data_IF_892319580820
#
_entry.id   IF_892319580820
#
_cell.length_a   1.000
_cell.length_b   1.000
_cell.length_c   1.000
_cell.angle_alpha   90.00
_cell.angle_beta   90.00
_cell.angle_gamma   90.00
#
_symmetry.space_group_name_H-M   'P 1'
#
loop_
_entity.id
_entity.type
_entity.pdbx_description
1 polymer ?
#
# COMPACT_ATOMS: atom_id res chain seq x y z
N UNK A 1 19.25 7.12 -7.34
CA UNK A 1 19.02 6.75 -9.19
C UNK A 1 20.30 7.57 -10.10
N UNK A 2 20.86 7.62 -10.91
CA UNK A 2 21.39 8.16 -11.98
C UNK A 2 21.09 9.76 -11.85
N UNK A 3 19.82 10.43 -11.63
CA UNK A 3 19.42 11.80 -11.63
C UNK A 3 19.81 12.13 -10.28
N UNK A 4 19.79 11.30 -9.23
CA UNK A 4 20.28 11.64 -7.96
C UNK A 4 21.78 11.89 -7.47
N UNK A 5 22.47 10.92 -8.37
CA UNK A 5 24.13 11.26 -8.27
C UNK A 5 24.39 12.77 -8.92
N UNK A 6 23.74 12.49 -10.29
CA UNK A 6 24.27 13.69 -11.14
C UNK A 6 23.76 15.24 -10.26
N UNK A 7 22.71 15.18 -9.65
CA UNK A 7 22.98 16.28 -8.50
C UNK A 7 23.54 16.18 -7.53
N UNK A 8 23.97 15.34 -6.91
CA UNK A 8 24.98 15.27 -5.23
C UNK A 8 26.53 15.63 -5.99
N UNK A 9 26.69 15.09 -7.87
CA UNK A 9 28.47 15.45 -8.14
C UNK A 9 28.16 17.18 -8.69
N UNK A 10 26.91 17.74 -8.91
CA UNK A 10 26.72 19.04 -9.05
C UNK A 10 26.93 19.80 -8.02
N UNK A 11 26.30 19.48 -6.50
CA UNK A 11 26.56 20.13 -5.36
C UNK A 11 28.11 19.95 -5.23
N UNK A 12 28.78 19.25 -5.50
CA UNK A 12 30.35 18.82 -4.56
C UNK A 12 31.12 19.90 -5.74
N UNK A 13 30.61 20.24 -6.96
CA UNK A 13 31.09 21.12 -8.07
C UNK A 13 31.31 22.33 -7.59
N UNK A 14 29.86 22.51 -7.25
CA UNK A 14 29.56 24.26 -6.49
C UNK A 14 30.01 24.48 -5.72
N UNK A 15 31.04 23.31 -4.91
CA UNK A 15 32.05 23.76 -3.79
C UNK A 15 33.11 23.65 -3.65
N UNK A 16 33.85 23.40 -5.37
CA UNK A 16 34.99 23.19 -5.44
C UNK A 16 35.55 21.42 -4.95
N UNK A 17 34.47 20.78 -4.74
CA UNK A 17 34.31 19.56 -4.53
C UNK A 17 34.24 18.73 -5.52
N UNK A 18 34.69 17.53 -5.47
CA UNK A 18 34.52 16.24 -6.44
C UNK A 18 34.13 14.95 -5.74
N UNK A 19 33.35 14.81 -6.06
CA UNK A 19 32.35 13.72 -5.97
C UNK A 19 32.41 12.79 -6.81
N UNK A 20 33.14 11.03 -6.29
CA UNK A 20 32.63 9.84 -7.54
C UNK A 20 33.43 8.58 -6.94
N UNK A 21 33.15 7.54 -7.08
CA UNK A 21 32.99 5.85 -6.64
C UNK A 21 33.81 5.72 -5.57
N UNK A 22 35.08 6.80 -5.15
CA UNK A 22 35.83 6.41 -4.07
C UNK A 22 35.76 7.41 -3.01
N UNK A 23 34.92 8.74 -3.38
CA UNK A 23 34.65 9.53 -1.79
C UNK A 23 34.28 10.71 -2.57
N UNK A 24 34.55 11.53 -1.64
CA UNK A 24 34.44 13.38 -1.83
C UNK A 24 35.77 13.78 -1.82
N UNK A 25 36.31 14.47 -2.35
CA UNK A 25 37.88 14.95 -2.67
C UNK A 25 37.76 16.43 -3.07
N UNK A 26 38.48 17.47 -2.40
CA UNK A 26 39.30 19.00 -2.32
C UNK A 26 39.73 18.94 -3.76
N UNK A 27 39.27 18.90 -4.65
CA UNK A 27 39.50 19.00 -6.40
C UNK A 27 38.57 19.49 -7.03
N UNK A 28 38.88 20.52 -8.11
CA UNK A 28 38.35 20.46 -8.96
C UNK A 28 38.20 20.03 -10.12
N UNK A 29 39.14 18.68 -10.45
CA UNK A 29 39.84 17.74 -11.46
C UNK A 29 39.11 16.19 -10.84
N UNK A 30 39.08 15.35 -11.70
CA UNK A 30 38.85 14.11 -11.17
C UNK A 30 39.64 13.73 -10.50
N UNK A 31 39.91 12.91 -9.52
CA UNK A 31 40.94 12.26 -8.86
C UNK A 31 40.74 11.31 -7.62
N UNK A 32 41.35 10.25 -7.41
CA UNK A 32 41.43 9.45 -6.12
C UNK A 32 42.41 9.68 -5.14
N UNK A 33 43.52 10.72 -4.85
CA UNK A 33 44.38 10.83 -4.66
C UNK A 33 43.91 10.95 -2.77
N UNK A 34 44.12 9.79 -1.95
CA UNK A 34 43.60 10.16 -0.52
C UNK A 34 44.34 11.44 -0.03
N UNK A 35 45.48 11.89 0.21
CA UNK A 35 45.56 13.08 0.62
C UNK A 35 44.37 14.17 0.08
N UNK A 36 43.80 14.26 -0.81
CA UNK A 36 42.87 15.37 -1.27
C UNK A 36 41.59 14.73 -1.29
N UNK A 37 40.89 13.14 -0.29
CA UNK A 37 40.05 13.08 0.07
C UNK A 37 39.62 14.18 1.94
N UNK A 38 38.22 14.14 1.51
CA UNK A 38 37.21 14.73 2.98
C UNK A 38 37.45 13.24 3.50
N UNK A 39 37.23 13.71 5.08
CA UNK A 39 37.39 12.64 6.27
C UNK A 39 35.92 12.10 6.43
N UNK A 40 34.93 11.43 5.02
CA UNK A 40 33.77 11.17 5.31
C UNK A 40 34.10 9.68 5.70
N UNK A 41 33.18 8.84 6.80
CA UNK A 41 33.38 7.82 6.93
C UNK A 41 32.18 7.48 6.60
N UNK A 42 31.04 7.86 6.32
CA UNK A 42 29.52 7.44 6.55
C UNK A 42 29.34 7.99 4.97
N UNK A 43 27.85 8.00 4.38
CA UNK A 43 27.17 8.16 3.54
C UNK A 43 26.39 9.72 4.16
N UNK A 44 26.59 9.53 5.23
CA UNK A 44 25.75 10.77 5.96
C UNK A 44 26.77 12.33 6.48
N UNK A 45 28.07 12.06 6.34
CA UNK A 45 29.60 12.90 6.33
C UNK A 45 29.26 13.40 4.94
N UNK A 46 29.16 12.64 3.72
CA UNK A 46 29.03 13.26 2.20
C UNK A 46 27.88 13.97 2.35
N UNK A 47 26.32 14.10 2.76
CA UNK A 47 25.68 14.56 2.28
C UNK A 47 25.64 16.06 3.48
N UNK A 48 26.30 15.66 5.28
CA UNK A 48 26.35 16.88 5.51
C UNK A 48 27.49 17.46 4.94
N UNK A 49 28.93 17.93 4.01
CA UNK A 49 29.75 18.18 3.21
C UNK A 49 28.75 19.09 2.48
N UNK A 50 28.30 18.22 1.70
CA UNK A 50 27.17 18.88 0.48
C UNK A 50 26.33 19.91 1.10
N UNK A 51 25.84 20.17 2.31
CA UNK A 51 24.70 20.91 2.75
C UNK A 51 23.41 20.48 2.70
N UNK A 52 23.33 18.85 3.23
CA UNK A 52 22.00 18.16 3.28
C UNK A 52 21.89 17.61 3.79
N UNK A 53 20.61 17.47 4.70
CA UNK A 53 20.22 16.83 5.92
C UNK A 53 20.53 15.11 4.98
N UNK A 54 21.05 14.00 5.84
CA UNK A 54 20.85 12.68 4.73
C UNK A 54 19.42 12.42 4.11
N UNK A 55 19.49 11.88 3.13
CA UNK A 55 18.66 11.16 2.43
C UNK A 55 18.35 9.70 2.13
N UNK A 56 17.38 9.18 2.67
CA UNK A 56 16.79 8.14 2.65
C UNK A 56 17.10 7.05 1.33
N UNK A 57 17.82 6.17 0.81
CA UNK A 57 17.96 5.38 -0.21
C UNK A 57 16.47 5.53 -1.25
N UNK A 58 15.71 5.48 -0.45
CA UNK A 58 13.70 5.03 -1.40
C UNK A 58 13.46 6.52 -1.59
N UNK A 59 14.06 8.04 -1.22
CA UNK A 59 13.56 9.36 -1.75
C UNK A 59 14.59 9.54 -3.09
N UNK A 60 16.01 8.92 -3.20
CA UNK A 60 17.15 9.26 -4.26
C UNK A 60 16.50 8.97 -5.69
N UNK A 61 15.30 10.01 -6.24
CA UNK A 61 14.72 9.42 -7.69
C UNK A 61 14.58 11.03 -8.06
N UNK A 62 15.18 12.28 -7.54
CA UNK A 62 15.52 13.66 -8.27
C UNK A 62 13.74 13.74 -7.92
N UNK A 63 13.03 13.51 -6.89
CA UNK A 63 11.40 14.39 -6.98
C UNK A 63 11.19 15.19 -5.90
N UNK A 64 12.29 15.79 -5.30
CA UNK A 64 11.88 16.86 -4.50
C UNK A 64 12.99 16.60 -3.00
N UNK A 65 13.66 15.57 -3.10
CA UNK A 65 14.11 15.19 -2.29
C UNK A 65 15.54 16.09 -1.27
N UNK A 66 15.91 16.77 -2.68
CA UNK A 66 17.13 17.85 -2.23
C UNK A 66 16.65 19.26 -1.23
N UNK A 67 15.32 19.72 -1.83
CA UNK A 67 15.08 20.57 -1.29
C UNK A 67 14.52 20.55 -0.12
N UNK A 68 13.73 19.35 0.39
CA UNK A 68 13.70 18.97 1.59
C UNK A 68 14.68 18.68 2.43
N UNK A 69 16.18 18.19 1.82
CA UNK A 69 17.06 18.17 2.40
C UNK A 69 18.36 19.24 2.96
N UNK A 70 17.82 19.88 1.91
CA UNK A 70 18.53 21.26 2.58
C UNK A 70 18.11 22.53 3.45
N UNK A 71 16.61 22.38 3.51
CA UNK A 71 15.44 22.74 4.45
C UNK A 71 15.46 21.64 5.72
N UNK A 72 16.03 20.52 5.94
CA UNK A 72 16.33 20.15 6.94
C UNK A 72 14.99 19.05 7.33
N UNK A 73 13.65 19.40 6.32
CA UNK A 73 12.67 18.78 6.28
C UNK A 73 12.41 17.57 5.64
N UNK A 74 13.65 16.69 5.91
CA UNK A 74 13.55 15.42 5.53
C UNK A 74 12.30 14.52 6.33
N UNK A 75 11.16 14.02 5.90
CA UNK A 75 10.37 13.27 6.93
C UNK A 75 10.62 12.54 7.70
N UNK A 76 10.52 11.51 8.98
CA UNK A 76 10.48 10.72 9.08
C UNK A 76 9.13 9.50 8.31
N UNK A 77 9.80 8.69 7.47
CA UNK A 77 9.11 7.89 6.38
C UNK A 77 8.69 6.27 7.34
N UNK A 78 7.54 5.78 6.84
CA UNK A 78 6.79 4.35 7.27
C UNK A 78 8.34 3.69 7.52
N UNK A 79 8.82 2.86 8.62
CA UNK A 79 8.70 1.88 8.92
C UNK A 79 7.84 0.28 9.18
N UNK A 80 8.70 -0.59 8.54
CA UNK A 80 7.77 -1.65 8.38
C UNK A 80 7.26 -2.50 9.72
N UNK A 81 7.83 -2.19 10.77
CA UNK A 81 7.42 -2.48 12.53
C UNK A 81 6.46 -1.29 12.59
N UNK A 82 5.91 -0.29 11.96
CA UNK A 82 5.05 0.34 12.01
C UNK A 82 3.64 -0.34 11.68
N UNK A 83 3.46 -1.40 10.85
CA UNK A 83 2.11 -2.11 10.63
C UNK A 83 2.02 -2.96 11.72
N UNK A 84 0.57 -2.97 11.41
CA UNK A 84 -0.18 -4.01 12.75
C UNK A 84 -1.15 -4.83 11.90
N UNK A 85 -1.35 -4.98 10.76
CA UNK A 85 -2.07 -5.65 9.97
C UNK A 85 -2.02 -5.87 8.51
N UNK A 86 -2.85 -6.62 8.21
CA UNK A 86 -3.03 -6.38 6.24
C UNK A 86 -4.76 -6.19 6.38
N UNK A 87 -5.57 -5.94 5.33
CA UNK A 87 -6.74 -5.84 5.10
C UNK A 87 -7.14 -6.37 3.89
N UNK A 88 -6.41 -7.13 3.32
CA UNK A 88 -6.44 -7.38 1.97
C UNK A 88 -5.78 -8.86 1.43
N UNK A 89 -6.48 -10.28 2.12
CA UNK A 89 -6.22 -11.57 1.79
C UNK A 89 -6.88 -12.69 1.88
N UNK A 90 -6.22 -13.63 1.41
CA UNK A 90 -7.25 -15.01 0.90
C UNK A 90 -7.06 -16.26 1.45
N UNK A 91 -8.11 -17.23 2.14
CA UNK A 91 -7.91 -18.52 2.45
C UNK A 91 -8.35 -19.25 1.31
N UNK A 92 -8.56 -20.72 2.19
CA UNK A 92 -8.75 -21.83 1.31
C UNK A 92 -11.06 -21.44 1.15
N UNK A 93 -11.43 -20.54 1.51
CA UNK A 93 -12.77 -20.35 1.28
C UNK A 93 -12.84 -19.66 -0.31
N UNK A 94 -11.85 -19.00 -0.76
CA UNK A 94 -11.74 -18.39 -2.36
C UNK A 94 -10.73 -19.82 -2.86
N UNK A 95 -9.16 -19.26 -3.39
CA UNK A 95 -8.25 -19.31 -3.60
C UNK A 95 -7.47 -18.91 -2.84
N UNK A 96 -6.98 -19.15 -1.67
CA UNK A 96 -6.38 -19.24 -1.17
C UNK A 96 -5.70 -20.53 -0.67
N UNK A 97 -5.02 -21.07 -0.65
CA UNK A 97 -4.38 -22.04 0.24
C UNK A 97 -4.70 -22.53 1.52
N UNK A 98 -4.78 -21.29 2.52
CA UNK A 98 -4.72 -22.02 3.55
C UNK A 98 -5.84 -21.88 4.42
N UNK A 99 -6.11 -22.98 5.73
CA UNK A 99 -7.50 -22.37 6.16
C UNK A 99 -7.45 -21.39 7.16
N UNK A 100 -8.66 -20.67 7.94
CA UNK A 100 -8.77 -19.47 8.54
C UNK A 100 -8.16 -19.91 9.53
N UNK A 101 -7.89 -21.09 10.60
CA UNK A 101 -6.94 -21.20 11.80
C UNK A 101 -5.73 -20.87 11.60
N UNK A 102 -5.31 -21.42 10.10
CA UNK A 102 -3.58 -21.31 9.78
C UNK A 102 -3.43 -20.16 9.88
N UNK A 103 -4.51 -19.01 8.89
CA UNK A 103 -4.05 -17.95 8.67
C UNK A 103 -3.95 -16.65 10.15
N UNK A 104 -5.08 -17.07 10.91
CA UNK A 104 -5.16 -16.58 12.62
C UNK A 104 -3.73 -16.72 12.92
N UNK A 105 -3.59 -18.20 13.36
CA UNK A 105 -2.23 -18.79 14.09
C UNK A 105 -0.82 -17.87 13.69
N UNK A 106 -0.65 -17.97 11.75
CA UNK A 106 0.30 -17.25 11.31
C UNK A 106 0.45 -15.64 11.54
N UNK A 107 -0.56 -15.11 11.53
CA UNK A 107 -0.83 -13.42 11.40
C UNK A 107 -1.08 -13.01 13.24
N UNK A 108 -1.19 -13.69 13.92
CA UNK A 108 -0.81 -13.96 15.17
C UNK A 108 0.49 -13.88 15.69
N UNK A 109 0.92 -14.83 15.15
CA UNK A 109 2.69 -15.30 16.00
C UNK A 109 3.18 -14.05 14.68
N UNK A 110 3.11 -13.51 14.04
CA UNK A 110 3.76 -12.35 13.14
C UNK A 110 3.33 -10.94 14.15
N UNK A 111 2.76 -11.26 15.41
CA UNK A 111 2.50 -9.47 15.96
C UNK A 111 1.16 -9.13 15.63
N UNK A 112 0.58 -9.22 14.27
CA UNK A 112 -0.29 -8.24 13.94
C UNK A 112 -1.55 -8.27 15.15
N UNK A 113 -2.02 -7.15 14.73
CA UNK A 113 -3.22 -6.88 16.14
C UNK A 113 -4.46 -7.41 15.53
N UNK A 114 -4.50 -7.25 14.22
CA UNK A 114 -5.75 -7.41 13.31
C UNK A 114 -5.05 -8.36 11.54
N UNK A 115 -5.91 -9.18 11.02
CA UNK A 115 -5.53 -9.99 9.92
C UNK A 115 -7.45 -9.58 9.17
N UNK A 116 -7.45 -9.10 8.23
CA UNK A 116 -8.80 -9.31 7.00
C UNK A 116 -8.61 -10.32 6.20
N UNK A 117 -9.86 -11.40 6.65
CA UNK A 117 -9.94 -12.52 5.29
C UNK A 117 -11.19 -11.62 4.49
N UNK A 118 -10.48 -11.80 3.35
CA UNK A 118 -11.26 -10.46 2.28
C UNK A 118 -11.49 -12.00 0.89
N UNK A 119 -11.47 -12.89 0.66
CA UNK A 119 -12.11 -13.52 -0.30
C UNK A 119 -12.79 -13.49 -1.38
N UNK A 120 -12.43 -13.58 -1.91
CA UNK A 120 -13.28 -13.06 -3.57
C UNK A 120 -14.98 -13.73 -3.82
N UNK A 121 -16.11 -12.43 -4.43
CA UNK A 121 -17.22 -12.40 -4.63
C UNK A 121 -17.54 -13.29 -5.59
N UNK A 122 -18.90 -13.47 -5.43
CA UNK A 122 -19.35 -14.06 -6.45
C UNK A 122 -18.99 -14.58 -8.11
N UNK A 123 -19.04 -13.22 -8.37
CA UNK A 123 -18.44 -13.89 -10.06
C UNK A 123 -16.90 -13.94 -10.32
N UNK A 124 -16.05 -14.27 -9.40
CA UNK A 124 -14.60 -14.37 -9.70
C UNK A 124 -14.54 -16.20 -9.54
N UNK A 125 -15.30 -16.84 -10.35
CA UNK A 125 -15.50 -18.21 -10.88
C UNK A 125 -14.24 -18.85 -10.74
N UNK A 126 -13.45 -18.70 -11.38
CA UNK A 126 -11.91 -19.26 -11.39
C UNK A 126 -11.34 -19.52 -10.08
N UNK A 127 -11.61 -18.26 -9.39
CA UNK A 127 -10.89 -17.92 -7.76
C UNK A 127 -12.52 -18.29 -6.80
N UNK A 128 -13.07 -19.59 -7.48
CA UNK A 128 -13.73 -20.29 -6.05
C UNK A 128 -14.76 -18.97 -5.45
N UNK A 129 -15.24 -17.75 -6.18
CA UNK A 129 -16.01 -17.10 -4.88
C UNK A 129 -17.46 -17.00 -4.88
N UNK A 130 -17.33 -16.37 -3.50
CA UNK A 130 -18.32 -16.94 -2.69
C UNK A 130 -19.58 -16.61 -2.76
N UNK A 131 -20.93 -17.54 -2.89
CA UNK A 131 -22.11 -16.65 -2.59
C UNK A 131 -22.23 -16.51 -1.30
N UNK A 132 -23.60 -15.37 -1.04
CA UNK A 132 -24.10 -14.47 -0.11
C UNK A 132 -24.23 -15.75 1.29
N UNK A 133 -24.32 -17.05 0.60
CA UNK A 133 -24.64 -18.12 2.22
C UNK A 133 -23.22 -18.83 2.18
N UNK A 134 -22.24 -19.02 1.81
CA UNK A 134 -20.63 -19.21 1.75
C UNK A 134 -20.23 -17.92 2.61
N UNK A 135 -20.44 -16.54 2.36
CA UNK A 135 -20.05 -15.72 3.06
C UNK A 135 -20.11 -15.27 4.59
N UNK A 136 -21.58 -15.75 4.36
CA UNK A 136 -22.32 -15.86 5.95
C UNK A 136 -21.87 -16.98 6.86
N UNK A 137 -21.83 -18.13 6.06
CA UNK A 137 -20.85 -19.37 6.80
C UNK A 137 -19.25 -18.98 7.35
N UNK A 138 -18.66 -18.14 6.43
CA UNK A 138 -17.36 -17.94 6.54
C UNK A 138 -17.33 -16.88 7.32
N UNK A 139 -17.91 -15.97 7.84
CA UNK A 139 -18.37 -14.93 8.72
C UNK A 139 -18.25 -15.69 10.17
N UNK A 140 -19.25 -16.51 10.22
CA UNK A 140 -19.84 -17.67 11.57
C UNK A 140 -18.70 -18.43 11.80
N UNK A 141 -17.62 -19.00 10.90
CA UNK A 141 -16.02 -19.52 11.46
C UNK A 141 -15.34 -18.27 11.65
N UNK A 142 -14.99 -17.11 11.19
CA UNK A 142 -14.29 -16.21 11.63
C UNK A 142 -14.81 -15.46 12.85
N UNK A 143 -15.72 -15.68 13.73
CA UNK A 143 -16.53 -15.28 14.78
C UNK A 143 -16.30 -16.50 16.02
N UNK A 144 -16.08 -17.96 15.21
CA UNK A 144 -15.82 -18.81 16.42
C UNK A 144 -13.93 -18.66 16.29
N UNK A 145 -13.26 -18.25 15.63
CA UNK A 145 -12.08 -18.13 15.64
C UNK A 145 -11.16 -16.82 16.37
N UNK A 146 -12.04 -16.18 16.71
CA UNK A 146 -11.59 -14.84 17.35
C UNK A 146 -12.39 -15.01 18.64
N UNK A 147 -13.29 -15.88 18.73
CA UNK A 147 -14.26 -15.93 20.68
C UNK A 147 -12.64 -17.18 21.15
N UNK A 148 -12.38 -17.96 20.22
CA UNK A 148 -11.09 -18.87 20.72
C UNK A 148 -10.08 -17.87 20.86
N UNK A 149 -9.31 -16.62 20.17
CA UNK A 149 -8.22 -16.00 20.51
C UNK A 149 -8.97 -15.24 22.48
N UNK A 150 -9.88 -14.94 21.95
CA UNK A 150 -10.28 -13.86 23.38
C UNK A 150 -10.88 -14.50 24.41
N UNK A 151 -10.89 -16.11 24.74
CA UNK A 151 -10.96 -17.09 26.03
C UNK A 151 -9.38 -17.23 26.23
N UNK A 152 -8.72 -17.28 25.29
CA UNK A 152 -7.23 -16.89 25.09
C UNK A 152 -6.45 -16.03 25.92
N UNK A 153 -7.21 -14.75 26.07
CA UNK A 153 -7.21 -13.88 26.67
C UNK A 153 -5.55 -12.66 25.30
N UNK A 154 -6.20 -12.80 24.24
CA UNK A 154 -4.98 -12.10 22.96
C UNK A 154 -6.21 -10.81 22.56
N UNK A 155 -5.94 -10.07 22.33
CA UNK A 155 -6.71 -9.23 21.15
C UNK A 155 -6.98 -8.99 20.13
N UNK A 156 -5.93 -9.65 19.52
CA UNK A 156 -5.87 -10.28 18.12
C UNK A 156 -7.47 -10.89 17.26
N UNK A 157 -7.27 -9.78 16.38
CA UNK A 157 -8.90 -9.99 15.50
C UNK A 157 -8.77 -10.45 14.14
N UNK A 158 -8.89 -11.56 13.83
CA UNK A 158 -9.33 -11.80 11.79
C UNK A 158 -10.51 -10.49 12.03
N UNK A 159 -10.76 -9.57 10.81
CA UNK A 159 -11.94 -9.26 10.58
C UNK A 159 -12.73 -9.96 9.02
N UNK A 160 -13.85 -9.65 9.01
CA UNK A 160 -14.95 -10.07 8.01
C UNK A 160 -14.52 -9.27 7.08
N UNK A 161 -14.31 -9.87 5.71
CA UNK A 161 -14.13 -9.08 4.54
C UNK A 161 -14.13 -9.40 3.30
N UNK A 162 -14.45 -8.69 2.44
CA UNK A 162 -14.47 -9.46 0.75
C UNK A 162 -13.57 -8.74 -0.28
N UNK A 163 -13.26 -9.22 -0.72
CA UNK A 163 -12.79 -8.49 -2.58
C UNK A 163 -13.68 -8.54 -3.36
N UNK A 164 -14.92 -7.27 -3.40
CA UNK A 164 -15.67 -7.14 -4.15
C UNK A 164 -15.62 -7.15 -5.40
N UNK A 165 -16.25 -7.45 -6.75
CA UNK A 165 -15.80 -7.63 -7.87
C UNK A 165 -16.47 -6.25 -7.95
N UNK A 166 -15.95 -5.39 -8.82
CA UNK A 166 -16.66 -4.49 -9.88
C UNK A 166 -17.11 -4.88 -10.60
N UNK A 167 -18.54 -4.73 -11.35
CA UNK A 167 -19.44 -5.45 -12.63
C UNK A 167 -19.15 -3.66 -13.95
N UNK A 168 -19.84 -4.58 -14.50
CA UNK A 168 -19.58 -3.67 -16.09
C UNK A 168 -20.97 -2.54 -15.12
N UNK A 169 -20.46 -1.21 -16.02
CA UNK A 169 -21.04 -0.37 -15.83
C UNK A 169 -21.29 0.21 -14.04
N UNK A 170 -19.95 -0.47 -12.98
CA UNK A 170 -19.68 -0.04 -11.93
C UNK A 170 -20.70 -0.37 -10.82
N UNK A 171 -21.02 -1.16 -11.11
CA UNK A 171 -21.80 -1.64 -9.99
C UNK A 171 -21.31 -2.74 -9.11
N UNK A 172 -21.39 -2.88 -7.38
CA UNK A 172 -20.71 -4.53 -6.96
C UNK A 172 -21.36 -5.37 -7.01
N UNK A 173 -20.58 -6.70 -6.96
CA UNK A 173 -21.05 -8.21 -7.30
C UNK A 173 -21.84 -8.64 -5.99
N UNK A 174 -21.97 -7.38 -4.70
CA UNK A 174 -22.77 -7.69 -3.72
C UNK A 174 -23.33 -6.47 -3.53
N UNK A 175 -25.18 -6.97 -3.03
CA UNK A 175 -25.83 -5.82 -2.56
C UNK A 175 -25.49 -5.53 -1.49
N UNK A 176 -26.26 -3.96 -0.77
CA UNK A 176 -25.69 -3.33 -0.09
C UNK A 176 -25.88 -3.83 1.15
N UNK A 177 -27.17 -4.79 1.18
CA UNK A 177 -27.46 -5.03 2.57
C UNK A 177 -26.30 -6.19 3.30
N UNK A 178 -25.58 -6.79 1.98
CA UNK A 178 -24.94 -8.13 2.61
C UNK A 178 -23.19 -6.96 2.92
N UNK A 179 -23.11 -6.01 2.06
CA UNK A 179 -21.91 -5.28 2.36
C UNK A 179 -21.94 -4.90 3.92
N UNK A 180 -23.27 -4.24 4.47
CA UNK A 180 -23.02 -3.58 5.68
C UNK A 180 -22.75 -5.23 6.70
N UNK A 181 -22.97 -5.62 6.54
CA UNK A 181 -22.74 -6.88 7.31
C UNK A 181 -21.10 -7.33 7.76
N UNK A 182 -20.53 -6.82 6.83
CA UNK A 182 -18.83 -7.51 6.40
C UNK A 182 -18.05 -6.00 7.48
N UNK A 183 -16.71 -6.41 8.20
CA UNK A 183 -16.17 -5.71 8.47
C UNK A 183 -15.52 -4.38 7.58
N UNK A 184 -14.70 -5.33 6.85
CA UNK A 184 -13.91 -4.28 5.57
C UNK A 184 -14.66 -4.77 3.95
N UNK A 185 -14.70 -4.01 3.35
CA UNK A 185 -14.63 -4.21 1.75
C UNK A 185 -13.51 -3.40 1.11
N UNK A 186 -13.19 -4.74 0.29
CA UNK A 186 -12.27 -3.89 -0.83
C UNK A 186 -12.98 -4.10 -2.35
N UNK A 187 -13.04 -3.04 -2.92
CA UNK A 187 -13.83 -3.20 -4.35
C UNK A 187 -12.69 -2.97 -5.54
N UNK A 188 -12.81 -4.56 -6.30
CA UNK A 188 -11.66 -4.52 -7.37
C UNK A 188 -11.93 -4.74 -8.46
N UNK A 189 -11.30 -4.37 -9.87
CA UNK A 189 -11.89 -5.07 -11.12
C UNK A 189 -10.98 -6.02 -11.34
N UNK A 190 -11.31 -7.28 -12.02
CA UNK A 190 -11.17 -8.83 -12.86
C UNK A 190 -11.64 -8.92 -14.07
N UNK A 191 -12.24 -8.46 -14.63
CA UNK A 191 -13.39 -8.25 -15.94
C UNK A 191 -13.08 -7.48 -16.84
N UNK A 192 -13.02 -7.22 -17.55
CA UNK A 192 -13.34 -6.30 -18.80
C UNK A 192 -12.43 -5.47 -19.17
N UNK A 193 -10.97 -5.76 -18.88
CA UNK A 193 -10.05 -4.99 -19.05
C UNK A 193 -9.80 -4.37 -20.69
N UNK A 194 -10.78 -4.60 -21.45
CA UNK A 194 -10.78 -4.19 -23.24
C UNK A 194 -11.54 -2.68 -22.96
N UNK A 195 -12.29 -2.73 -22.03
CA UNK A 195 -12.97 -0.69 -22.16
C UNK A 195 -12.10 0.19 -22.34
N UNK A 196 -12.49 1.35 -22.79
CA UNK A 196 -12.07 2.37 -23.32
C UNK A 196 -11.62 3.28 -21.06
N UNK A 197 -10.05 3.93 -21.73
CA UNK A 197 -10.17 5.21 -20.52
C UNK A 197 -11.68 5.63 -19.61
N UNK A 198 -11.94 6.36 -20.61
CA UNK A 198 -13.20 6.93 -20.08
C UNK A 198 -14.47 6.52 -19.38
N UNK A 199 -14.59 4.62 -19.72
CA UNK A 199 -15.92 3.90 -19.27
C UNK A 199 -14.74 3.39 -18.46
N UNK A 200 -13.92 2.60 -18.34
CA UNK A 200 -12.76 2.18 -17.50
C UNK A 200 -12.75 2.95 -15.93
N UNK A 201 -12.28 4.88 -15.80
CA UNK A 201 -12.54 5.17 -14.84
C UNK A 201 -13.79 5.73 -14.29
N UNK A 202 -15.13 5.91 -15.28
CA UNK A 202 -16.38 6.04 -14.84
C UNK A 202 -16.85 4.86 -13.47
N UNK A 203 -16.26 3.51 -13.88
CA UNK A 203 -16.33 2.21 -13.32
C UNK A 203 -16.22 2.25 -12.21
N UNK A 204 -14.73 2.86 -12.12
CA UNK A 204 -14.25 3.03 -10.76
C UNK A 204 -14.89 3.72 -10.17
N UNK A 205 -14.75 5.00 -10.28
CA UNK A 205 -15.74 6.58 -9.41
C UNK A 205 -16.60 5.81 -9.06
N UNK A 206 -17.62 5.23 -9.98
CA UNK A 206 -18.63 4.34 -9.74
C UNK A 206 -18.57 3.47 -7.95
N UNK A 207 -17.86 2.93 -8.58
CA UNK A 207 -17.72 1.73 -7.05
C UNK A 207 -17.10 2.36 -6.22
N UNK A 208 -16.20 3.59 -5.88
CA UNK A 208 -15.85 4.26 -4.58
C UNK A 208 -16.62 5.06 -3.85
N UNK A 209 -17.90 5.50 -4.79
CA UNK A 209 -19.01 6.53 -4.41
C UNK A 209 -19.77 5.61 -3.35
N UNK A 210 -19.82 3.97 -3.35
CA UNK A 210 -20.42 3.26 -2.85
C UNK A 210 -20.16 3.54 -0.86
N UNK A 211 -21.04 3.61 -0.45
CA UNK A 211 -20.75 3.96 1.70
C UNK A 211 -20.16 2.91 1.86
N UNK A 212 -20.42 1.31 1.42
CA UNK A 212 -20.04 0.36 1.90
C UNK A 212 -18.09 -0.10 1.57
N UNK A 213 -17.61 0.71 0.50
CA UNK A 213 -16.51 0.52 0.01
C UNK A 213 -15.22 1.47 0.79
N UNK A 214 -14.80 0.29 1.41
CA UNK A 214 -13.40 1.03 1.82
C UNK A 214 -12.50 1.30 1.84
N UNK A 215 -11.83 0.57 0.45
CA UNK A 215 -10.73 0.66 -0.27
C UNK A 215 -11.07 0.39 -1.62
N UNK A 216 -10.01 0.10 -3.12
CA UNK A 216 -10.19 0.58 -3.91
C UNK A 216 -8.68 -0.58 -4.11
N UNK A 217 -9.19 -1.93 -4.16
CA UNK A 217 -7.76 -2.77 -4.59
C UNK A 217 -7.15 -2.54 -5.82
N UNK A 218 -5.77 -3.10 -5.76
CA UNK A 218 -5.02 -2.97 -7.19
C UNK A 218 -5.22 -2.22 -8.21
N UNK A 219 -5.43 -1.03 -8.23
CA UNK A 219 -6.46 -0.10 -9.18
C UNK A 219 -6.23 -0.37 -10.47
N UNK A 220 -5.17 -0.64 -11.08
CA UNK A 220 -4.86 -0.57 -12.64
C UNK A 220 -4.67 -1.99 -12.82
N UNK A 221 -5.19 -3.31 -12.13
CA UNK A 221 -4.96 -4.21 -13.25
C UNK A 221 -3.93 -5.04 -13.25
N UNK A 222 -2.74 -4.52 -13.41
CA UNK A 222 -1.49 -4.73 -13.65
C UNK A 222 -1.03 -5.96 -13.12
N UNK A 223 0.02 -6.56 -13.87
CA UNK A 223 0.61 -7.49 -13.96
C UNK A 223 2.35 -7.24 -14.28
N UNK A 224 3.37 -6.56 -13.40
CA UNK A 224 4.56 -6.95 -13.95
C UNK A 224 5.07 -8.09 -14.78
N UNK A 225 5.85 -7.54 -15.69
CA UNK A 225 5.79 -8.42 -16.80
C UNK A 225 5.09 -9.46 -17.56
N UNK A 226 3.64 -8.99 -17.06
CA UNK A 226 2.72 -9.98 -17.75
C UNK A 226 1.72 -9.57 -18.59
N UNK A 227 1.02 -8.50 -18.04
CA UNK A 227 0.22 -7.74 -18.40
C UNK A 227 -0.04 -6.02 -18.13
N UNK A 228 0.34 -5.45 -18.87
CA UNK A 228 -0.34 -4.11 -19.03
C UNK A 228 -1.16 -3.64 -18.09
N UNK A 229 -1.32 -2.39 -17.61
CA UNK A 229 -2.36 -1.93 -16.27
C UNK A 229 -4.06 -1.42 -17.46
N UNK A 230 -4.86 -2.12 -17.37
CA UNK A 230 -6.06 -1.41 -18.62
C UNK A 230 -5.40 0.31 -18.21
N UNK A 231 -6.47 1.08 -19.66
CA UNK A 231 -6.06 2.39 -19.48
C UNK A 231 -7.69 2.86 -18.51
N UNK A 232 -6.84 4.20 -17.31
CA UNK A 232 -7.80 4.64 -16.33
C UNK A 232 -6.89 6.12 -16.22
N UNK A 233 -7.94 6.95 -16.20
CA UNK A 233 -7.21 8.25 -15.55
C UNK A 233 -7.41 7.76 -13.93
N UNK A 234 -6.03 7.44 -13.56
CA UNK A 234 -5.66 7.40 -12.23
C UNK A 234 -6.27 8.45 -10.92
N UNK A 235 -5.51 9.83 -11.83
CA UNK A 235 -5.71 11.15 -11.04
C UNK A 235 -7.15 11.34 -10.84
N UNK A 236 -8.12 11.05 -11.83
CA UNK A 236 -9.74 11.38 -11.38
C UNK A 236 -10.19 10.39 -10.31
N UNK A 237 -9.32 9.26 -10.66
CA UNK A 237 -9.96 7.88 -9.34
C UNK A 237 -9.90 8.36 -8.38
N UNK A 238 -8.25 8.86 -7.94
CA UNK A 238 -7.61 9.53 -6.85
C UNK A 238 -8.51 10.58 -6.34
N UNK A 239 -8.83 11.63 -7.04
CA UNK A 239 -9.91 12.08 -6.54
C UNK A 239 -10.74 12.21 -6.31
N UNK A 240 -11.71 10.93 -6.51
CA UNK A 240 -13.06 10.36 -6.12
C UNK A 240 -12.99 9.57 -4.86
N UNK A 241 -11.79 9.27 -4.78
CA UNK A 241 -11.83 8.28 -3.58
C UNK A 241 -11.28 9.63 -2.17
N UNK A 242 -10.60 10.58 -2.43
CA UNK A 242 -10.53 11.56 -1.48
C UNK A 242 -11.94 12.40 -0.95
N UNK A 243 -12.73 12.10 -2.23
CA UNK A 243 -14.09 13.11 -2.03
C UNK A 243 -15.01 12.12 -0.82
N UNK A 244 -14.87 10.68 -1.44
CA UNK A 244 -15.78 9.67 -0.77
C UNK A 244 -15.22 9.25 0.78
N UNK A 245 -14.00 9.22 0.80
CA UNK A 245 -12.96 8.77 2.24
C UNK A 245 -12.48 7.52 1.39
N UNK A 246 -12.58 7.04 0.69
CA UNK A 246 -12.58 5.46 -0.27
C UNK A 246 -10.82 5.83 -0.18
N UNK A 247 -10.24 4.82 0.79
CA UNK A 247 -8.66 4.67 0.60
C UNK A 247 -8.56 3.88 -0.59
N UNK A 248 -6.96 3.86 -0.85
CA UNK A 248 -6.20 3.08 -2.00
C UNK A 248 -5.61 2.07 -1.39
N UNK A 249 -5.30 0.88 -2.08
CA UNK A 249 -4.36 -0.02 -1.84
C UNK A 249 -2.67 0.28 -2.38
N UNK A 250 -2.18 0.06 -1.42
CA UNK A 250 -0.88 -0.12 -2.45
C UNK A 250 -0.43 -1.82 -2.16
N UNK A 251 -1.18 -2.71 -2.93
CA UNK A 251 -1.24 -4.13 -3.54
C UNK A 251 0.72 -4.47 -3.43
N UNK A 252 1.45 -4.58 -2.16
CA UNK A 252 2.40 -5.65 -2.35
C UNK A 252 3.00 -6.40 -2.93
N UNK A 253 1.89 -7.05 -3.36
CA UNK A 253 2.40 -8.40 -4.38
C UNK A 253 3.70 -8.18 -5.48
N UNK A 254 4.63 -8.68 -5.46
CA UNK A 254 6.13 -8.60 -6.10
C UNK A 254 5.47 -8.63 -7.86
N UNK A 255 3.96 -9.18 -8.46
CA UNK A 255 3.79 -9.62 -9.43
C UNK A 255 2.89 -7.97 -10.20
N UNK A 256 2.27 -7.52 -8.97
CA UNK A 256 1.51 -6.30 -9.19
C UNK A 256 1.90 -4.71 -8.54
N UNK A 257 2.45 -4.53 -7.23
CA UNK A 257 3.12 -3.41 -6.58
C UNK A 257 2.21 -2.18 -7.44
N UNK A 258 0.73 -1.85 -6.97
CA UNK A 258 -0.17 -1.23 -7.42
C UNK A 258 -1.02 -0.67 -6.51
N UNK A 259 -1.28 0.67 -5.99
CA UNK A 259 -0.60 1.65 -7.02
C UNK A 259 0.39 2.05 -6.74
N UNK A 260 1.22 2.41 -8.59
CA UNK A 260 2.57 3.02 -8.26
C UNK A 260 2.95 3.97 -7.44
N UNK A 261 4.38 3.84 -6.87
CA UNK A 261 4.96 4.65 -6.30
C UNK A 261 4.53 5.99 -6.01
N UNK A 262 4.67 7.03 -7.71
CA UNK A 262 5.14 7.85 -8.42
C UNK A 262 3.51 8.45 -7.94
N UNK A 263 2.05 8.02 -7.91
CA UNK A 263 0.82 8.63 -7.41
C UNK A 263 0.88 8.89 -5.31
N UNK A 264 1.79 8.13 -5.26
CA UNK A 264 1.29 8.39 -3.51
C UNK A 264 1.60 9.92 -3.36
N UNK A 265 2.57 10.79 -4.16
CA UNK A 265 2.67 12.26 -3.26
C UNK A 265 1.70 12.90 -4.22
N UNK A 266 1.11 12.48 -4.76
CA UNK A 266 -0.72 13.56 -4.93
C UNK A 266 -1.65 12.44 -4.44
N UNK A 267 -2.00 10.90 -4.12
CA UNK A 267 -2.94 10.99 -3.27
C UNK A 267 -2.58 11.61 -2.35
N UNK A 268 -1.60 11.34 -1.67
CA UNK A 268 -1.49 11.71 -0.19
C UNK A 268 -2.02 13.43 -0.03
N UNK A 269 -1.51 14.42 -1.13
CA UNK A 269 -1.75 15.25 -1.08
C UNK A 269 -3.47 15.76 -1.32
N UNK A 270 -4.14 14.82 -1.82
CA UNK A 270 -5.77 14.79 -1.89
C UNK A 270 -6.02 14.37 -0.69
N UNK A 271 -5.77 13.68 0.10
CA UNK A 271 -6.08 13.46 1.44
C UNK A 271 -6.21 11.64 1.62
N UNK A 272 -6.06 10.99 0.80
CA UNK A 272 -5.93 9.62 0.43
C UNK A 272 -5.07 9.12 1.09
N UNK A 273 -5.73 8.11 2.00
CA UNK A 273 -5.33 7.38 2.87
C UNK A 273 -4.32 5.96 1.93
N UNK A 274 -3.35 5.30 1.97
CA UNK A 274 -2.32 4.09 1.63
C UNK A 274 -3.00 2.55 2.46
N UNK A 275 -3.55 1.73 2.07
CA UNK A 275 -3.23 0.89 2.43
C UNK A 275 -2.44 -0.15 2.28
N UNK A 276 -1.56 -0.76 2.42
CA UNK A 276 -0.97 -1.98 2.44
C UNK A 276 -1.05 -3.24 2.53
N UNK A 277 -1.47 -3.98 1.51
CA UNK A 277 -1.91 -5.23 1.50
C UNK A 277 -0.92 -5.87 0.81
N UNK A 278 -0.72 -7.42 1.37
CA UNK A 278 0.21 -8.35 0.73
C UNK A 278 -0.90 -9.21 -0.32
N UNK A 279 -2.05 -9.15 -0.60
CA UNK A 279 -2.99 -10.01 -1.29
C UNK A 279 -2.46 -11.37 -1.40
N UNK A 280 -2.29 -12.08 -0.11
CA UNK A 280 -1.92 -13.03 0.33
C UNK A 280 -2.76 -14.38 -0.31
N UNK A 281 -2.41 -15.34 -0.84
CA UNK A 281 -3.34 -16.60 -1.14
C UNK A 281 -2.24 -17.66 -0.49
N UNK A 282 -1.17 -17.75 0.18
CA UNK A 282 -0.74 -18.62 1.23
C UNK A 282 0.48 -17.82 1.95
N UNK A 283 0.36 -18.49 3.45
CA UNK A 283 1.03 -17.79 4.58
C UNK A 283 2.14 -16.84 3.92
N UNK A 284 3.12 -18.09 3.70
CA UNK A 284 4.57 -17.12 3.28
C UNK A 284 4.23 -15.64 2.72
N UNK A 285 3.20 -15.60 1.83
CA UNK A 285 2.74 -14.10 1.20
C UNK A 285 2.85 -12.82 1.84
N UNK A 286 2.51 -13.61 3.22
CA UNK A 286 2.28 -12.39 4.69
C UNK A 286 4.02 -11.11 4.41
N UNK A 287 5.00 -11.98 3.86
CA UNK A 287 6.30 -11.37 3.94
C UNK A 287 6.37 -9.96 2.83
N UNK A 288 5.15 -10.16 2.16
CA UNK A 288 5.30 -8.60 1.22
C UNK A 288 4.86 -7.33 1.76
N UNK A 289 4.46 -7.39 2.89
CA UNK A 289 4.08 -6.35 3.60
C UNK A 289 5.60 -5.64 3.70
N UNK A 290 6.38 -6.32 4.31
CA UNK A 290 7.54 -5.27 4.15
C UNK A 290 8.59 -4.92 2.74
N UNK A 291 7.94 -5.81 1.96
CA UNK A 291 8.34 -4.96 0.51
C UNK A 291 7.31 -3.73 -0.12
N UNK A 292 5.74 -3.64 0.54
CA UNK A 292 5.04 -2.55 0.92
C UNK A 292 5.28 -1.35 1.38
N UNK A 293 5.90 -1.41 2.64
CA UNK A 293 6.55 -0.20 3.34
C UNK A 293 7.75 -0.13 2.36
N UNK A 294 8.73 -0.71 2.24
CA UNK A 294 9.93 -0.18 1.12
C UNK A 294 8.93 0.57 0.23
N UNK A 295 8.40 0.15 -0.66
CA UNK A 295 7.64 0.57 -1.67
C UNK A 295 6.75 1.99 -1.16
N UNK A 296 6.08 1.99 -0.39
CA UNK A 296 5.03 3.13 0.56
C UNK A 296 6.40 4.20 0.82
N UNK A 297 7.51 4.18 1.16
CA UNK A 297 8.53 5.26 1.80
C UNK A 297 8.68 5.78 0.45
N UNK A 298 8.96 4.96 -0.69
CA UNK A 298 9.25 5.51 -2.15
C UNK A 298 7.86 6.46 -2.66
N UNK A 299 7.07 6.58 -1.87
CA UNK A 299 6.15 7.53 -2.41
C UNK A 299 5.89 8.41 -1.09
N UNK A 300 7.55 8.63 -0.43
CA UNK A 300 7.12 9.71 0.23
C UNK A 300 5.71 9.12 1.49
N UNK A 301 5.37 8.31 1.67
CA UNK A 301 4.54 7.66 2.34
C UNK A 301 5.29 7.75 4.15
N UNK A 302 4.18 8.61 5.27
CA UNK A 302 4.57 8.12 6.74
C UNK A 302 3.73 7.52 7.40
N UNK A 303 4.05 7.14 8.96
CA UNK A 303 3.13 6.60 9.54
C UNK A 303 1.56 6.99 9.18
N UNK A 304 1.36 8.58 9.64
CA UNK A 304 -0.14 8.84 9.43
C UNK A 304 -1.00 8.66 8.17
N UNK A 305 0.03 8.37 6.89
CA UNK A 305 -0.62 8.24 5.56
C UNK A 305 -1.23 6.52 5.59
N UNK A 306 -0.63 6.07 6.61
CA UNK A 306 -1.00 4.61 6.32
C UNK A 306 -1.66 3.97 6.99
N UNK A 307 -2.81 3.43 6.61
CA UNK A 307 -4.10 2.66 7.57
C UNK A 307 -3.73 1.68 8.51
N UNK A 308 -2.71 0.12 7.90
CA UNK A 308 -2.28 -0.40 8.78
C UNK A 308 -1.49 -0.32 9.61
N UNK A 309 -1.27 1.38 10.21
CA UNK A 309 -0.56 1.57 11.20
C UNK A 309 -1.22 2.05 12.52
N UNK A 310 -2.40 1.59 11.84
CA UNK A 310 -3.10 2.06 13.50
C UNK A 310 -4.02 0.92 14.23
N UNK A 311 -3.96 0.90 15.22
CA UNK A 311 -4.44 -0.05 16.46
C UNK A 311 -5.82 -0.61 15.98
N UNK A 312 -6.21 -1.84 16.22
CA UNK A 312 -7.56 -2.38 16.20
C UNK A 312 -8.62 -1.53 16.47
N UNK A 313 -8.62 -0.86 17.57
CA UNK A 313 -9.86 0.55 17.65
C UNK A 313 -10.08 1.30 16.96
N UNK A 314 -8.80 2.17 16.80
CA UNK A 314 -8.39 2.95 15.83
C UNK A 314 -9.33 2.77 14.25
N UNK A 315 -8.54 1.21 13.69
CA UNK A 315 -9.01 0.89 12.72
C UNK A 315 -10.28 1.08 12.59
N UNK A 316 -10.82 0.01 13.61
CA UNK A 316 -12.47 0.18 13.94
C UNK A 316 -13.19 1.26 13.01
N UNK A 317 -12.81 2.20 14.02
CA UNK A 317 -13.44 3.99 14.36
C UNK A 317 -13.27 4.33 12.72
N UNK A 318 -11.88 4.15 11.72
CA UNK A 318 -11.59 4.09 10.59
C UNK A 318 -12.67 3.64 9.75
N UNK A 319 -12.98 2.85 9.64
CA UNK A 319 -14.02 1.64 9.22
C UNK A 319 -15.34 2.34 9.30
N UNK A 320 -15.85 2.43 10.17
CA UNK A 320 -17.34 3.34 10.78
C UNK A 320 -17.36 4.86 10.20
N UNK A 321 -16.00 5.42 10.19
CA UNK A 321 -16.36 6.50 9.94
C UNK A 321 -16.26 6.54 8.39
N UNK A 322 -15.82 5.78 7.50
CA UNK A 322 -15.72 5.86 6.21
C UNK A 322 -17.44 5.46 5.85
N UNK A 323 -18.61 4.88 6.48
CA UNK A 323 -19.98 4.67 6.23
C UNK A 323 -21.14 5.79 6.64
N UNK A 324 -20.13 6.41 7.54
CA UNK A 324 -20.89 7.35 8.35
C UNK A 324 -21.09 8.94 7.47
N UNK A 325 -19.90 8.59 6.22
CA UNK A 325 -19.49 9.69 5.53
C UNK A 325 -20.72 10.19 4.16
N UNK A 326 -21.40 9.28 4.08
CA UNK A 326 -22.17 9.28 2.74
C UNK A 326 -23.78 8.53 3.11
N UNK A 327 -24.25 8.60 4.51
CA UNK A 327 -25.59 8.18 4.79
C UNK A 327 -25.50 9.64 5.33
#
# INVERSE_FOLDING_TARGET
>A
SKEHNIVMRQRAIERGLRLNEYGLFRSTEETRDPALATPCLSEEDIFSELGLTYIPPELRENTGEFAAAADGKIPRLLEWTDLRGSLHNHSNWSDGQDSLEMVAAHAHELGCDYWAVTDHSKSSFQANGLFPDRLRKQRLEIDRINQTYADEGSDFRLLSGSEVDILSGGALDYDDDLLQELDVVVASLHQGFSSDEAEMTRRLIKAVENPYVHMLGHMTGRLLLKREGYPVNQRAVIDACAETGTWIELNANPWRLDLDWKLWPYAKAKGVKCVINCDAHQLAQSGYLRLGAYLARKGWLRKEDVVNTATLPELRKALQWKRSRLS
#
